data_IF_760566877479
#
_entry.id   IF_760566877479
#
_cell.length_a   1.000
_cell.length_b   1.000
_cell.length_c   1.000
_cell.angle_alpha   90.00
_cell.angle_beta   90.00
_cell.angle_gamma   90.00
#
_symmetry.space_group_name_H-M   'P 1'
#
loop_
_entity.id
_entity.type
_entity.pdbx_description
1 polymer ?
#
# COMPACT_ATOMS: atom_id res chain seq x y z
N UNK A 1 -13.11 21.04 -17.23
CA UNK A 1 -12.48 22.07 -16.37
C UNK A 1 -12.71 21.45 -14.99
N UNK A 2 -11.32 21.45 -14.02
CA UNK A 2 -10.77 21.17 -13.13
C UNK A 2 -12.10 21.54 -12.17
N UNK A 3 -12.69 21.04 -11.48
CA UNK A 3 -13.51 21.37 -10.06
C UNK A 3 -12.44 22.07 -8.97
N UNK A 4 -13.20 23.25 -8.52
CA UNK A 4 -12.01 23.21 -7.65
C UNK A 4 -11.95 22.76 -6.35
N UNK A 5 -10.74 23.01 -5.90
CA UNK A 5 -10.60 21.80 -4.46
C UNK A 5 -11.73 22.44 -3.37
N UNK A 6 -12.60 21.70 -2.87
CA UNK A 6 -13.20 21.33 -1.66
C UNK A 6 -13.06 21.10 -0.40
N UNK A 7 -13.00 22.11 0.66
CA UNK A 7 -13.09 21.87 2.33
C UNK A 7 -13.88 22.02 2.93
N UNK A 8 -14.23 21.11 3.72
CA UNK A 8 -15.15 21.14 4.70
C UNK A 8 -14.42 21.42 5.85
N UNK A 9 -14.83 22.53 6.74
CA UNK A 9 -14.45 22.29 8.23
C UNK A 9 -15.78 21.44 9.16
N UNK A 10 -15.38 21.13 10.06
CA UNK A 10 -16.02 20.22 10.92
C UNK A 10 -15.98 20.75 12.17
N UNK A 11 -14.97 22.09 12.63
CA UNK A 11 -15.04 22.43 14.02
C UNK A 11 -14.33 22.08 14.91
N UNK A 12 -14.52 21.98 16.01
CA UNK A 12 -13.55 21.46 17.39
C UNK A 12 -14.09 19.91 17.42
N UNK A 13 -13.57 18.93 17.31
CA UNK A 13 -13.64 17.26 18.05
C UNK A 13 -13.28 17.12 19.65
N UNK A 14 -13.89 16.14 20.34
CA UNK A 14 -13.66 15.83 21.60
C UNK A 14 -13.18 14.35 21.55
N UNK A 15 -13.11 14.15 22.39
CA UNK A 15 -12.80 12.66 22.93
C UNK A 15 -12.15 11.48 21.35
N UNK A 16 -12.41 10.19 21.62
CA UNK A 16 -11.19 9.04 20.50
C UNK A 16 -11.78 9.90 19.05
N UNK A 17 -10.84 9.75 18.61
CA UNK A 17 -11.44 10.13 17.24
C UNK A 17 -10.84 8.78 16.02
N UNK A 18 -11.73 8.00 15.38
CA UNK A 18 -10.94 7.28 14.47
C UNK A 18 -10.69 7.58 13.57
N UNK A 19 -9.58 7.10 13.01
CA UNK A 19 -9.38 7.29 11.48
C UNK A 19 -8.77 6.17 10.67
N UNK A 20 -9.23 5.90 9.41
CA UNK A 20 -9.02 4.95 8.82
C UNK A 20 -8.87 5.49 7.29
N UNK A 21 -8.41 5.23 6.24
CA UNK A 21 -8.56 4.83 4.39
C UNK A 21 -8.66 3.75 3.77
N UNK A 22 -9.02 4.06 2.44
CA UNK A 22 -9.02 2.75 1.63
C UNK A 22 -10.29 1.28 1.88
N UNK A 23 -11.76 1.58 2.23
CA UNK A 23 -12.27 0.57 2.02
C UNK A 23 -12.23 -0.36 0.98
N UNK A 24 -11.57 0.10 0.02
CA UNK A 24 -11.60 -0.72 -1.34
C UNK A 24 -12.48 -2.28 -1.60
N UNK A 25 -13.92 -1.31 -1.26
CA UNK A 25 -14.44 -2.50 -1.75
C UNK A 25 -14.78 -3.55 -0.63
N UNK A 26 -14.61 -3.79 0.13
CA UNK A 26 -14.35 -4.88 1.38
C UNK A 26 -15.44 -4.66 2.24
N UNK A 27 -16.30 -5.25 2.21
CA UNK A 27 -17.08 -5.18 2.68
C UNK A 27 -17.22 -5.76 4.27
N UNK A 28 -17.12 -6.46 4.10
CA UNK A 28 -16.24 -7.17 5.43
C UNK A 28 -15.32 -6.52 6.64
N UNK A 29 -14.68 -6.30 5.74
CA UNK A 29 -13.40 -5.03 6.48
C UNK A 29 -14.21 -3.81 7.11
N UNK A 30 -15.31 -3.40 6.29
CA UNK A 30 -15.99 -1.94 6.87
C UNK A 30 -17.19 -2.60 8.10
N UNK A 31 -17.55 -3.77 7.80
CA UNK A 31 -18.56 -3.88 8.74
C UNK A 31 -17.37 -4.57 10.01
N UNK A 32 -16.86 -4.97 9.74
CA UNK A 32 -16.02 -5.28 11.27
C UNK A 32 -15.59 -3.98 11.89
N UNK A 33 -15.15 -2.88 11.25
CA UNK A 33 -14.61 -1.67 11.61
C UNK A 33 -15.78 -0.96 11.87
N UNK A 34 -17.06 -0.49 11.90
CA UNK A 34 -18.13 -0.45 12.28
C UNK A 34 -18.58 -1.05 13.59
N UNK A 35 -18.56 -2.60 13.73
CA UNK A 35 -18.61 -3.12 14.77
C UNK A 35 -17.92 -2.80 15.55
N UNK A 36 -16.42 -2.75 15.66
CA UNK A 36 -15.52 -2.20 16.52
C UNK A 36 -15.64 -0.36 16.87
N UNK A 37 -16.24 0.11 15.84
CA UNK A 37 -16.52 1.58 16.32
C UNK A 37 -17.46 1.29 17.86
N UNK A 38 -18.46 0.70 17.03
CA UNK A 38 -19.75 0.50 17.97
C UNK A 38 -19.02 0.06 19.60
N UNK A 39 -18.09 -1.15 19.74
CA UNK A 39 -17.81 -1.62 20.74
C UNK A 39 -16.77 -0.97 21.44
N UNK A 40 -16.40 0.28 21.16
CA UNK A 40 -15.35 1.26 21.58
C UNK A 40 -16.19 2.64 21.96
N UNK A 41 -17.50 2.60 21.50
CA UNK A 41 -18.54 3.95 21.46
C UNK A 41 -17.80 5.07 20.99
N UNK A 42 -17.74 5.04 20.23
CA UNK A 42 -16.70 6.26 18.96
C UNK A 42 -18.23 6.45 18.18
N UNK A 43 -18.76 8.04 18.82
CA UNK A 43 -20.12 8.14 17.64
C UNK A 43 -19.34 8.34 16.01
N UNK A 44 -20.37 8.33 14.96
CA UNK A 44 -20.04 8.55 13.65
C UNK A 44 -19.81 10.14 13.51
N UNK A 45 -19.59 10.96 14.53
CA UNK A 45 -19.22 12.37 13.90
C UNK A 45 -17.83 12.31 14.47
N UNK A 46 -17.10 11.74 14.63
CA UNK A 46 -15.81 11.21 15.44
C UNK A 46 -15.06 10.45 14.64
N UNK A 47 -15.90 9.83 13.37
CA UNK A 47 -15.16 8.32 12.47
C UNK A 47 -14.93 9.37 11.35
N UNK A 48 -13.49 9.05 10.91
CA UNK A 48 -13.09 9.98 9.28
C UNK A 48 -12.76 8.66 8.44
N UNK A 49 -13.14 8.64 7.36
CA UNK A 49 -12.83 7.96 5.88
C UNK A 49 -11.99 8.89 5.47
N UNK A 50 -10.26 8.09 5.14
CA UNK A 50 -9.74 9.31 3.89
C UNK A 50 -9.35 9.21 2.65
N UNK A 51 -11.06 7.91 2.28
CA UNK A 51 -11.54 7.81 0.47
C UNK A 51 -10.81 6.88 0.14
N UNK A 52 -10.71 6.45 -0.75
CA UNK A 52 -10.82 4.87 -1.82
C UNK A 52 -10.80 4.01 -1.50
N UNK A 53 -13.05 4.75 -0.71
CA UNK A 53 -13.84 3.44 -0.54
C UNK A 53 -14.23 2.41 -1.30
N UNK A 54 -14.15 3.07 -2.73
CA UNK A 54 -14.35 1.67 -3.46
C UNK A 54 -13.23 1.56 -4.38
N UNK A 55 -13.06 0.21 -4.35
CA UNK A 55 -11.73 0.18 -5.27
C UNK A 55 -11.32 -1.73 -5.22
N UNK A 56 -10.37 -2.22 -5.86
CA UNK A 56 -9.85 -3.66 -5.97
C UNK A 56 -10.64 -4.90 -5.51
N UNK A 57 -11.82 -4.69 -4.30
CA UNK A 57 -12.86 -5.27 -3.85
C UNK A 57 -14.29 -5.87 -4.63
N UNK A 58 -14.86 -6.73 -4.29
CA UNK A 58 -16.39 -6.78 -4.41
C UNK A 58 -17.50 -6.38 -4.50
N UNK A 59 -17.77 -5.21 -3.38
CA UNK A 59 -18.33 -4.83 -2.93
C UNK A 59 -18.77 -3.40 -3.14
N UNK A 60 -18.53 -2.52 -4.09
CA UNK A 60 -18.42 -1.18 -4.28
C UNK A 60 -19.26 -0.51 -3.48
N UNK A 61 -20.61 -0.66 -4.13
CA UNK A 61 -22.02 -0.14 -3.75
C UNK A 61 -22.19 -0.48 -2.33
N UNK A 62 -22.15 -1.81 -1.74
CA UNK A 62 -22.31 -1.75 -0.28
C UNK A 62 -21.94 -0.89 0.53
N UNK A 63 -20.60 -1.08 0.14
CA UNK A 63 -19.55 0.18 1.22
C UNK A 63 -20.06 1.14 0.83
N UNK A 64 -20.24 2.05 -0.18
CA UNK A 64 -21.00 3.49 -0.21
C UNK A 64 -22.03 3.16 0.61
N UNK A 65 -22.98 2.57 0.09
CA UNK A 65 -24.35 2.43 0.79
C UNK A 65 -24.35 2.51 2.18
N UNK A 66 -23.57 1.87 2.98
CA UNK A 66 -22.83 1.59 4.34
C UNK A 66 -21.99 2.52 4.62
N UNK A 67 -21.33 3.57 4.14
CA UNK A 67 -20.65 4.96 4.59
C UNK A 67 -21.31 5.80 4.92
N UNK A 68 -22.50 6.28 3.82
CA UNK A 68 -23.54 7.03 3.53
C UNK A 68 -24.71 6.86 4.55
N UNK A 69 -25.09 5.52 4.96
CA UNK A 69 -26.28 5.69 5.70
C UNK A 69 -25.38 5.03 7.39
N UNK A 70 -24.49 5.15 7.57
CA UNK A 70 -23.42 5.27 9.16
C UNK A 70 -23.46 6.95 9.14
N UNK A 71 -23.14 7.84 8.45
CA UNK A 71 -23.22 9.25 8.97
C UNK A 71 -21.97 9.61 9.16
N UNK A 72 -20.54 8.61 8.92
CA UNK A 72 -19.60 9.18 9.48
C UNK A 72 -18.64 10.07 8.13
N UNK A 73 -17.34 11.00 8.49
CA UNK A 73 -17.01 11.86 8.04
C UNK A 73 -16.07 11.22 6.79
N UNK A 74 -16.40 11.44 5.81
CA UNK A 74 -14.98 11.12 4.58
C UNK A 74 -15.49 12.07 3.47
N UNK A 75 -13.65 11.73 2.98
CA UNK A 75 -13.34 12.34 1.98
C UNK A 75 -13.32 11.88 0.49
N UNK A 76 -12.95 12.58 -0.75
CA UNK A 76 -13.25 11.93 -2.01
C UNK A 76 -11.46 11.50 -2.26
N UNK A 77 -11.11 9.95 -2.52
CA UNK A 77 -10.38 9.79 -2.73
C UNK A 77 -10.15 9.53 -4.41
N UNK A 78 -9.03 9.10 -5.11
CA UNK A 78 -8.89 9.55 -6.60
C UNK A 78 -9.68 8.37 -6.98
N UNK A 79 -9.87 7.56 -6.77
CA UNK A 79 -11.02 6.56 -7.27
C UNK A 79 -12.38 7.13 -7.57
N UNK A 80 -12.95 7.67 -5.85
CA UNK A 80 -14.35 8.90 -6.06
C UNK A 80 -14.09 9.53 -7.35
N UNK A 81 -13.13 10.42 -7.45
CA UNK A 81 -13.53 11.38 -8.32
C UNK A 81 -13.36 10.87 -9.55
N UNK A 82 -12.87 9.87 -10.00
CA UNK A 82 -12.07 9.25 -11.85
C UNK A 82 -13.69 8.46 -11.38
N UNK A 83 -14.33 7.96 -11.01
CA UNK A 83 -15.74 7.26 -10.87
C UNK A 83 -16.64 8.55 -10.92
N UNK A 84 -16.80 9.30 -10.71
CA UNK A 84 -17.69 10.44 -10.40
C UNK A 84 -17.87 11.62 -11.82
N UNK A 85 -16.51 11.21 -12.58
CA UNK A 85 -15.95 12.06 -13.25
C UNK A 85 -16.21 11.07 -15.10
N UNK A 86 -16.23 10.08 -14.86
CA UNK A 86 -16.75 9.04 -15.51
C UNK A 86 -15.47 9.01 -16.76
N UNK A 87 -13.92 9.17 -15.69
CA UNK A 87 -12.71 8.53 -16.42
C UNK A 87 -12.56 6.79 -16.97
N UNK A 88 -11.86 6.99 -18.03
CA UNK A 88 -11.73 4.94 -18.09
C UNK A 88 -10.70 4.66 -17.40
N UNK A 89 -10.41 5.83 -16.49
CA UNK A 89 -8.70 4.95 -15.85
C UNK A 89 -8.78 5.90 -13.92
N UNK A 90 -8.33 4.68 -13.34
CA UNK A 90 -8.27 5.10 -11.78
C UNK A 90 -7.49 5.96 -11.28
N UNK A 91 -6.75 6.84 -12.10
CA UNK A 91 -5.56 7.62 -12.02
C UNK A 91 -4.76 7.67 -10.62
N UNK A 92 -4.51 5.93 -10.49
CA UNK A 92 -3.47 5.96 -9.61
C UNK A 92 -1.75 6.10 -9.66
N UNK A 93 -1.60 6.50 -10.96
CA UNK A 93 -0.02 6.93 -10.89
C UNK A 93 0.31 6.02 -11.31
N UNK A 94 0.04 4.45 -11.69
CA UNK A 94 0.73 3.70 -13.01
C UNK A 94 1.49 4.25 -13.96
N UNK A 95 2.36 3.54 -14.28
CA UNK A 95 2.95 3.95 -16.08
C UNK A 95 1.93 2.90 -16.95
N UNK A 96 1.94 3.56 -17.73
CA UNK A 96 1.13 3.00 -18.64
C UNK A 96 1.42 1.56 -19.76
N UNK A 97 0.96 0.52 -19.42
CA UNK A 97 1.64 -0.67 -20.04
C UNK A 97 2.24 -1.89 -18.74
N UNK A 98 1.51 -0.96 -17.55
CA UNK A 98 2.08 -1.92 -16.81
C UNK A 98 1.33 -3.06 -16.02
N UNK A 99 1.60 -4.46 -15.13
CA UNK A 99 0.45 -5.24 -14.93
C UNK A 99 -0.17 -4.11 -13.34
N UNK A 100 0.29 -3.49 -13.07
CA UNK A 100 -0.49 -2.65 -12.51
C UNK A 100 -1.81 -2.18 -12.86
N UNK A 101 -1.31 -1.57 -14.32
CA UNK A 101 -2.39 -0.53 -14.98
C UNK A 101 -3.22 -1.74 -15.78
N UNK A 102 -2.87 -2.84 -15.95
CA UNK A 102 -3.87 -3.99 -16.35
C UNK A 102 -5.23 -4.37 -15.41
N UNK A 103 -4.09 -4.62 -14.32
CA UNK A 103 -5.50 -4.88 -13.04
C UNK A 103 -5.93 -3.57 -12.58
N UNK A 104 -5.53 -2.78 -12.66
CA UNK A 104 -6.20 -1.42 -12.18
C UNK A 104 -6.90 -1.19 -13.23
N UNK A 105 -7.25 -1.73 -14.29
CA UNK A 105 -8.43 -1.36 -15.54
C UNK A 105 -9.56 -2.62 -15.37
N UNK A 106 -9.13 -3.41 -14.68
CA UNK A 106 -10.11 -4.64 -14.45
C UNK A 106 -10.94 -4.25 -13.37
N UNK A 107 -10.22 -3.89 -11.81
CA UNK A 107 -11.28 -3.90 -10.95
C UNK A 107 -11.83 -2.08 -10.79
N UNK A 108 -11.12 -1.44 -11.64
CA UNK A 108 -12.20 -0.17 -12.05
C UNK A 108 -13.18 -0.18 -12.61
N UNK A 109 -13.12 -0.89 -14.09
CA UNK A 109 -14.23 -1.10 -15.02
C UNK A 109 -15.02 -1.87 -14.11
N UNK A 110 -14.94 -3.00 -12.86
CA UNK A 110 -15.53 -3.54 -12.20
C UNK A 110 -16.51 -2.74 -11.14
N UNK A 111 -16.01 -1.90 -10.73
CA UNK A 111 -16.21 -1.07 -9.79
C UNK A 111 -17.18 0.11 -10.31
N UNK A 112 -17.03 0.56 -11.58
CA UNK A 112 -17.75 1.28 -12.73
C UNK A 112 -19.14 1.26 -13.13
N UNK A 113 -19.11 -0.17 -13.16
CA UNK A 113 -20.34 -1.19 -13.60
C UNK A 113 -21.05 -1.37 -11.76
N UNK A 114 -20.77 -1.41 -11.35
CA UNK A 114 -21.11 -1.64 -9.70
C UNK A 114 -21.58 -0.96 -8.76
N UNK A 115 -21.23 0.17 -9.32
CA UNK A 115 -21.58 1.72 -8.65
C UNK A 115 -23.42 2.08 -8.93
N UNK A 116 -23.99 2.29 -8.36
CA UNK A 116 -25.08 2.92 -8.66
C UNK A 116 -25.26 4.58 -9.07
N UNK A 117 -25.91 4.86 -9.45
CA UNK A 117 -26.39 6.53 -9.52
C UNK A 117 -26.22 6.94 -8.48
N UNK A 118 -27.10 7.06 -7.67
CA UNK A 118 -26.90 7.11 -6.18
C UNK A 118 -25.70 7.02 -5.81
N UNK A 119 -25.01 5.74 -5.74
CA UNK A 119 -23.29 6.03 -4.86
C UNK A 119 -22.82 7.32 -5.34
N UNK A 120 -23.06 7.41 -7.35
CA UNK A 120 -22.52 8.69 -7.99
C UNK A 120 -22.89 9.98 -7.31
N UNK A 121 -23.50 10.40 -7.08
CA UNK A 121 -24.32 11.42 -6.98
C UNK A 121 -24.01 11.59 -5.05
N UNK A 122 -23.41 10.62 -4.03
CA UNK A 122 -23.44 10.54 -2.64
C UNK A 122 -21.82 11.33 -2.70
N UNK A 123 -20.67 10.09 -4.03
CA UNK A 123 -19.52 10.20 -3.97
C UNK A 123 -19.33 12.32 -4.70
N UNK A 124 -20.07 12.58 -5.38
CA UNK A 124 -19.95 13.70 -5.72
C UNK A 124 -19.63 15.35 -4.94
N UNK A 125 -20.52 14.30 -3.99
CA UNK A 125 -20.60 15.44 -2.73
C UNK A 125 -19.81 15.25 -1.36
N UNK A 126 -18.43 14.59 -1.80
CA UNK A 126 -17.63 14.21 -0.68
C UNK A 126 -16.83 15.73 -0.96
N UNK A 127 -16.03 16.67 -0.12
CA UNK A 127 -15.39 16.97 0.31
C UNK A 127 -13.74 16.78 -0.16
N UNK A 128 -12.92 17.07 -0.81
CA UNK A 128 -11.58 16.71 -0.69
C UNK A 128 -10.43 16.93 0.01
N UNK A 129 -10.77 18.01 1.37
CA UNK A 129 -10.32 18.35 2.38
C UNK A 129 -11.68 18.20 3.41
N UNK A 130 -10.47 17.75 4.68
CA UNK A 130 -11.68 18.10 6.05
C UNK A 130 -10.26 18.81 7.16
N UNK A 131 -10.92 19.96 7.80
CA UNK A 131 -10.36 20.62 8.91
C UNK A 131 -10.87 20.84 9.87
N UNK A 132 -10.22 20.42 11.12
CA UNK A 132 -10.99 20.42 11.86
C UNK A 132 -9.75 20.95 13.39
N UNK A 133 -10.40 21.35 14.49
CA UNK A 133 -9.56 21.72 15.71
C UNK A 133 -9.59 20.34 16.71
N UNK A 134 -8.29 20.05 17.04
CA UNK A 134 -8.23 18.60 18.04
C UNK A 134 -7.36 18.66 19.30
N UNK A 135 -7.43 18.76 20.63
CA UNK A 135 -6.07 18.50 21.44
C UNK A 135 -5.48 19.90 21.01
N UNK A 136 -6.31 21.11 20.50
CA UNK A 136 -5.64 22.78 20.71
C UNK A 136 -4.46 22.43 19.30
N UNK A 137 -4.78 21.23 18.17
CA UNK A 137 -4.35 21.61 17.05
C UNK A 137 -4.76 21.47 15.61
N UNK A 138 -4.55 22.27 15.21
CA UNK A 138 -5.27 22.36 13.64
C UNK A 138 -4.90 21.29 12.56
N UNK A 139 -5.94 20.40 12.74
CA UNK A 139 -5.92 18.90 12.34
C UNK A 139 -6.38 19.23 10.54
N UNK A 140 -5.86 19.04 9.21
CA UNK A 140 -5.98 19.20 8.61
C UNK A 140 -6.25 17.06 7.69
N UNK A 141 -7.13 16.55 6.75
CA UNK A 141 -7.83 15.46 6.26
C UNK A 141 -7.25 15.54 4.89
N UNK A 142 -6.39 14.54 4.48
CA UNK A 142 -6.67 15.25 2.75
C UNK A 142 -5.83 13.55 1.85
N UNK A 143 -6.31 13.08 0.90
CA UNK A 143 -6.24 11.71 0.24
C UNK A 143 -4.37 11.32 -0.02
N UNK A 144 -3.60 12.33 -0.29
CA UNK A 144 -2.54 11.79 -1.17
C UNK A 144 -1.68 12.77 -0.80
N UNK A 145 -1.46 13.79 -1.57
CA UNK A 145 -0.75 15.18 -0.87
C UNK A 145 -1.65 16.59 -0.89
N UNK A 146 -1.04 17.31 -0.35
CA UNK A 146 -1.64 19.29 -0.98
C UNK A 146 -1.55 19.49 -2.55
N UNK A 147 -0.49 19.01 -3.26
CA UNK A 147 -0.05 19.31 -4.89
C UNK A 147 -0.93 18.39 -5.55
N UNK A 148 -1.39 16.81 -5.65
CA UNK A 148 -1.85 15.81 -6.11
C UNK A 148 -2.68 14.79 -5.19
N UNK A 149 -3.84 14.74 -5.90
CA UNK A 149 -4.90 13.92 -4.73
C UNK A 149 -4.05 12.55 -4.92
N UNK A 150 -3.45 12.04 -6.10
CA UNK A 150 -2.76 10.80 -6.25
C UNK A 150 -1.03 10.38 -6.31
N UNK A 151 -0.97 11.70 -5.07
CA UNK A 151 0.59 11.87 -4.95
C UNK A 151 0.89 10.63 -3.76
N UNK A 152 1.66 9.62 -3.64
CA UNK A 152 1.72 8.72 -3.21
C UNK A 152 2.95 9.38 -1.74
N UNK A 153 2.27 9.81 -0.75
CA UNK A 153 3.46 10.31 0.86
C UNK A 153 3.83 8.69 1.69
N UNK A 154 4.96 8.57 1.82
CA UNK A 154 5.56 7.05 2.33
C UNK A 154 6.42 7.36 3.49
N UNK A 155 6.32 6.77 4.41
CA UNK A 155 7.29 6.63 5.43
C UNK A 155 8.63 7.29 5.60
N UNK A 156 9.17 6.72 3.86
CA UNK A 156 10.94 6.81 3.47
C UNK A 156 10.30 8.36 2.58
N UNK A 157 9.41 8.93 2.66
CA UNK A 157 9.31 10.25 1.98
C UNK A 157 9.63 11.29 2.67
N UNK A 158 10.90 12.23 1.88
CA UNK A 158 11.53 13.19 3.03
C UNK A 158 11.17 13.99 4.03
N UNK A 159 11.69 14.08 5.03
CA UNK A 159 10.99 14.85 6.17
C UNK A 159 10.62 16.72 5.62
N UNK A 160 11.57 16.67 5.30
CA UNK A 160 11.32 17.92 5.07
C UNK A 160 10.60 18.73 3.65
N UNK A 161 10.22 17.56 2.66
CA UNK A 161 8.75 17.60 2.18
C UNK A 161 7.66 17.33 2.55
N UNK A 162 7.28 16.52 3.52
CA UNK A 162 5.80 16.35 4.38
C UNK A 162 6.21 17.70 4.82
N UNK A 163 6.97 17.93 5.42
CA UNK A 163 7.31 19.61 6.95
C UNK A 163 6.70 20.73 5.58
N UNK A 164 7.05 20.70 4.26
CA UNK A 164 6.27 21.99 3.63
C UNK A 164 5.43 21.58 3.02
N UNK A 165 4.27 20.12 3.13
CA UNK A 165 3.15 19.58 3.14
C UNK A 165 2.14 20.56 4.38
N UNK A 166 2.84 20.00 5.03
CA UNK A 166 1.91 20.81 6.57
C UNK A 166 1.42 21.92 6.45
N UNK A 167 2.93 22.95 6.15
CA UNK A 167 2.96 24.04 5.97
C UNK A 167 1.79 24.93 4.84
N UNK A 168 2.10 23.95 3.55
CA UNK A 168 0.97 24.80 2.91
C UNK A 168 -0.40 24.59 2.80
N UNK A 169 -0.85 23.52 3.62
CA UNK A 169 -2.17 23.56 4.33
C UNK A 169 -2.52 24.05 5.56
N UNK A 170 -1.24 24.72 6.01
CA UNK A 170 -1.40 25.41 7.44
C UNK A 170 -1.69 24.14 8.50
N UNK A 171 -1.69 23.26 8.67
CA UNK A 171 -1.89 22.37 9.70
C UNK A 171 -0.72 22.21 10.40
N UNK A 172 -0.77 21.59 11.78
CA UNK A 172 -0.38 21.08 13.13
C UNK A 172 0.12 19.61 12.75
N UNK A 173 -1.65 18.84 12.41
CA UNK A 173 -1.30 17.65 12.02
C UNK A 173 -2.10 17.56 10.26
N UNK A 174 -1.60 16.85 9.67
CA UNK A 174 -2.04 16.13 8.62
C UNK A 174 -2.47 14.53 8.53
N UNK A 175 -3.45 13.90 8.58
CA UNK A 175 -3.72 12.64 7.89
C UNK A 175 -4.42 12.62 7.13
N UNK A 176 -3.18 11.73 6.04
CA UNK A 176 -3.53 11.64 5.02
C UNK A 176 -3.27 10.05 4.70
N UNK A 177 -3.71 9.72 3.42
CA UNK A 177 -4.54 7.99 3.39
C UNK A 177 -3.69 7.53 1.78
N UNK A 178 -4.31 6.73 0.78
CA UNK A 178 -3.88 6.64 -0.42
C UNK A 178 -2.44 5.70 -0.93
N UNK A 179 -1.62 5.43 0.31
CA UNK A 179 -0.18 5.04 0.39
C UNK A 179 -0.63 3.46 0.98
N UNK A 180 -1.47 3.67 1.80
CA UNK A 180 -2.12 1.83 2.32
C UNK A 180 -1.19 1.62 3.46
N UNK A 181 -0.43 2.15 3.66
CA UNK A 181 0.62 1.47 4.61
C UNK A 181 0.48 2.96 6.05
N UNK A 182 0.15 1.82 7.38
CA UNK A 182 -0.24 2.65 8.68
C UNK A 182 1.42 3.41 8.76
N UNK A 183 2.00 4.66 9.17
CA UNK A 183 3.12 5.49 9.80
C UNK A 183 2.73 6.65 10.44
N UNK A 184 3.70 7.19 10.95
CA UNK A 184 3.66 8.67 11.93
C UNK A 184 5.28 9.26 12.10
N UNK A 185 4.65 10.19 11.64
CA UNK A 185 6.12 10.83 11.97
C UNK A 185 6.19 12.02 12.30
N UNK A 186 6.81 12.89 13.36
CA UNK A 186 7.15 14.14 13.62
C UNK A 186 7.80 14.79 12.63
N UNK A 187 7.86 16.18 12.53
CA UNK A 187 8.31 17.12 11.77
C UNK A 187 8.05 18.45 12.17
N UNK A 188 9.80 18.72 11.69
CA UNK A 188 9.99 20.42 12.46
C UNK A 188 9.67 21.29 11.05
N UNK A 189 8.91 22.15 11.25
CA UNK A 189 8.19 23.26 10.37
C UNK A 189 8.64 24.50 10.67
N UNK A 190 9.22 24.76 9.98
CA UNK A 190 9.80 26.48 9.88
C UNK A 190 8.58 27.24 9.63
N UNK A 191 8.69 27.94 10.93
CA UNK A 191 7.41 29.40 11.33
C UNK A 191 7.50 30.53 10.15
N UNK A 192 8.39 30.40 9.25
CA UNK A 192 8.81 31.75 8.66
C UNK A 192 7.97 31.65 7.07
N UNK A 193 7.60 32.62 6.58
CA UNK A 193 7.34 32.45 4.82
C UNK A 193 7.97 32.12 3.63
N UNK A 194 9.60 31.94 4.26
CA UNK A 194 10.63 31.48 2.91
C UNK A 194 11.12 30.06 3.23
N UNK A 195 12.13 29.97 2.04
CA UNK A 195 12.53 28.58 1.96
C UNK A 195 14.00 28.96 3.30
N UNK A 196 13.67 28.36 3.80
CA UNK A 196 15.45 27.87 4.88
C UNK A 196 16.11 27.09 4.16
N UNK A 197 17.13 27.38 3.79
CA UNK A 197 18.34 26.12 3.13
C UNK A 197 17.79 24.87 3.84
N UNK A 198 17.46 23.45 3.13
CA UNK A 198 17.66 22.07 4.00
C UNK A 198 18.88 22.30 4.67
N UNK A 199 20.22 22.67 4.33
CA UNK A 199 21.60 23.00 5.14
C UNK A 199 21.60 23.91 6.48
N UNK A 200 20.89 24.70 6.52
CA UNK A 200 21.18 25.44 7.78
C UNK A 200 19.41 24.47 8.95
N UNK A 201 18.70 24.45 7.99
CA UNK A 201 18.20 23.58 8.98
C UNK A 201 18.47 22.19 9.85
N UNK A 202 19.48 21.56 9.03
CA UNK A 202 19.74 20.37 9.75
C UNK A 202 20.89 20.11 10.61
N UNK A 203 22.17 22.10 10.70
CA UNK A 203 22.72 22.08 11.87
C UNK A 203 21.95 22.58 13.09
N UNK A 204 21.06 23.42 12.59
CA UNK A 204 19.82 23.57 13.86
C UNK A 204 19.28 22.94 14.84
N UNK A 205 18.96 21.38 13.71
CA UNK A 205 18.27 20.35 14.53
C UNK A 205 19.60 19.40 15.24
N UNK A 206 20.79 19.10 14.66
CA UNK A 206 21.95 18.46 15.38
C UNK A 206 22.18 19.60 16.84
N UNK A 207 22.31 20.78 16.40
CA UNK A 207 22.69 21.90 17.62
C UNK A 207 21.53 21.44 19.04
N UNK A 208 20.37 21.88 18.62
CA UNK A 208 19.24 21.28 19.41
C UNK A 208 19.19 20.10 20.42
N UNK A 209 19.56 18.75 19.40
CA UNK A 209 19.66 17.63 20.42
C UNK A 209 21.09 17.45 21.08
N UNK A 210 22.22 18.39 20.60
CA UNK A 210 23.45 18.64 21.61
C UNK A 210 22.93 19.35 22.79
N UNK A 211 22.03 20.55 22.72
CA UNK A 211 22.02 21.48 23.34
C UNK A 211 21.39 20.21 24.80
N UNK A 212 19.83 19.68 24.21
CA UNK A 212 19.49 18.62 25.22
C UNK A 212 20.24 17.22 25.64
N UNK A 213 21.16 16.87 24.94
CA UNK A 213 22.07 16.01 25.63
C UNK A 213 22.90 16.60 26.63
N UNK A 214 23.68 17.56 26.83
CA UNK A 214 24.31 18.51 27.54
C UNK A 214 23.00 18.90 28.61
N UNK A 215 21.89 19.51 28.87
CA UNK A 215 20.83 19.42 29.70
C UNK A 215 20.85 17.99 30.43
N UNK A 216 20.62 17.13 29.97
CA UNK A 216 20.25 15.63 30.34
C UNK A 216 21.39 15.47 31.76
N UNK A 217 22.51 15.69 30.56
CA UNK A 217 24.02 15.34 31.37
C UNK A 217 23.95 15.93 32.43
N UNK A 218 23.75 16.89 32.35
CA UNK A 218 23.84 18.37 33.37
C UNK A 218 23.81 17.96 35.07
N UNK A 219 22.76 16.88 34.94
CA UNK A 219 22.09 16.80 35.84
C UNK A 219 23.02 15.29 36.89
N UNK A 220 23.74 14.95 35.81
CA UNK A 220 25.00 14.13 36.44
C UNK A 220 26.05 14.74 36.82
N UNK A 221 26.22 15.89 36.48
CA UNK A 221 28.17 16.87 36.97
C UNK A 221 27.82 16.72 38.21
N UNK A 222 28.47 16.57 39.13
CA UNK A 222 28.96 16.67 40.58
C UNK A 222 29.67 17.81 40.37
N UNK A 223 30.55 18.11 40.05
CA UNK A 223 31.33 19.77 39.93
C UNK A 223 30.71 20.96 39.41
N UNK A 224 30.15 21.86 40.34
CA UNK A 224 29.45 23.29 39.88
C UNK A 224 30.18 24.18 39.15
N UNK A 225 31.64 24.07 38.48
CA UNK A 225 31.66 24.49 37.92
C UNK A 225 31.77 24.44 36.08
N UNK A 226 31.76 22.59 36.51
CA UNK A 226 31.18 22.06 35.33
C UNK A 226 30.28 22.04 34.72
N UNK A 227 29.47 22.28 35.65
CA UNK A 227 27.93 22.15 35.92
C UNK A 227 27.47 23.71 34.87
N UNK A 228 27.64 24.45 35.52
CA UNK A 228 27.86 26.25 34.92
C UNK A 228 28.23 26.36 33.34
N UNK A 229 29.35 25.37 32.86
CA UNK A 229 30.23 25.51 31.58
C UNK A 229 29.31 24.49 30.97
N UNK A 230 28.45 23.77 31.12
CA UNK A 230 27.38 23.15 30.77
C UNK A 230 26.16 23.54 30.16
N UNK A 231 25.61 24.15 31.43
CA UNK A 231 24.40 25.27 30.94
C UNK A 231 24.61 26.52 29.93
N UNK A 232 25.94 27.15 30.48
CA UNK A 232 25.91 28.40 29.43
C UNK A 232 26.37 27.78 28.14
N UNK A 233 27.17 26.65 27.63
CA UNK A 233 27.37 25.94 26.31
C UNK A 233 25.88 25.31 25.57
N UNK A 234 25.07 25.20 26.36
CA UNK A 234 23.76 24.89 25.65
C UNK A 234 22.46 26.21 25.82
N UNK A 235 22.82 27.07 26.93
CA UNK A 235 22.51 28.55 26.06
C UNK A 235 22.47 29.24 25.17
N UNK A 236 24.23 28.98 24.88
CA UNK A 236 24.94 29.47 23.72
C UNK A 236 24.59 29.05 22.29
N UNK A 237 24.16 27.98 22.41
CA UNK A 237 23.68 27.09 21.23
C UNK A 237 22.22 27.26 20.98
N UNK A 238 21.50 27.54 22.17
CA UNK A 238 19.90 28.20 22.02
C UNK A 238 19.70 29.21 21.72
N UNK A 239 20.55 30.39 22.23
CA UNK A 239 20.76 31.96 21.51
C UNK A 239 21.18 31.95 20.55
N UNK A 240 22.26 30.70 19.43
CA UNK A 240 22.56 30.88 18.06
C UNK A 240 21.52 30.81 17.20
N UNK A 241 20.60 29.87 17.82
CA UNK A 241 19.22 29.13 16.99
C UNK A 241 17.96 29.46 17.47
N UNK A 242 18.17 30.06 18.07
CA UNK A 242 16.90 30.97 18.28
C UNK A 242 15.83 32.10 17.59
N UNK A 243 16.24 32.58 16.59
CA UNK A 243 15.83 33.14 15.44
C UNK A 243 15.40 32.21 14.88
N UNK A 244 15.22 31.08 14.41
CA UNK A 244 14.67 30.00 13.73
C UNK A 244 13.28 29.46 14.47
N UNK A 245 12.42 30.00 14.64
CA UNK A 245 11.16 29.25 14.99
C UNK A 245 10.55 28.12 14.66
N UNK A 246 10.56 27.38 15.01
CA UNK A 246 9.84 26.11 14.70
C UNK A 246 8.70 25.23 15.43
N UNK A 247 7.07 25.16 14.56
CA UNK A 247 6.63 24.35 14.94
C UNK A 247 6.87 22.75 14.75
N UNK A 248 6.32 22.00 15.97
CA UNK A 248 5.98 20.44 15.81
C UNK A 248 4.77 20.40 14.69
N UNK A 249 4.91 19.63 13.76
CA UNK A 249 3.80 19.25 12.59
C UNK A 249 4.04 17.34 13.24
N UNK A 250 2.84 16.83 12.69
CA UNK A 250 2.44 15.62 12.19
C UNK A 250 1.71 15.11 11.12
N UNK A 251 2.20 14.00 10.74
CA UNK A 251 2.51 13.19 9.39
C UNK A 251 1.48 11.85 9.79
N UNK A 252 0.51 11.97 9.68
CA UNK A 252 -0.41 10.55 10.46
C UNK A 252 -0.77 10.08 8.89
N UNK A 253 -0.52 8.61 8.75
CA UNK A 253 -1.43 7.94 7.89
C UNK A 253 -1.92 6.68 8.60
N UNK A 254 -3.31 6.52 8.91
CA UNK A 254 -3.71 5.48 9.68
C UNK A 254 -4.34 4.22 9.17
N UNK A 255 -3.15 3.57 7.86
CA UNK A 255 -3.67 2.76 6.99
C UNK A 255 -4.77 2.49 6.35
N UNK A 256 -5.24 1.64 6.06
CA UNK A 256 -6.33 1.20 4.96
C UNK A 256 -6.79 0.06 5.72
N UNK A 257 -7.99 0.17 5.68
CA UNK A 257 -9.07 -1.35 6.50
C UNK A 257 -9.29 -2.50 5.00
N UNK A 258 -9.51 -2.30 3.98
CA UNK A 258 -9.60 -2.91 2.80
C UNK A 258 -8.74 -3.77 2.63
N UNK A 259 -7.51 -3.56 2.16
CA UNK A 259 -6.27 -4.18 1.90
C UNK A 259 -5.13 -4.59 3.30
N UNK A 260 -4.83 -5.98 3.51
CA UNK A 260 -3.85 -5.70 4.43
C UNK A 260 -2.47 -5.00 4.20
N UNK A 261 -1.69 -4.44 5.37
CA UNK A 261 -0.65 -3.70 4.84
C UNK A 261 0.87 -4.55 4.96
N UNK A 262 0.60 -5.23 3.59
CA UNK A 262 1.84 -5.83 3.13
C UNK A 262 2.92 -6.38 3.91
N UNK A 263 2.53 -6.93 5.44
CA UNK A 263 3.25 -7.23 6.06
C UNK A 263 3.06 -8.83 6.90
N UNK A 264 2.48 -9.53 5.54
CA UNK A 264 2.39 -11.10 5.43
C UNK A 264 1.45 -11.84 6.46
N UNK A 265 0.78 -10.66 7.05
CA UNK A 265 -0.80 -11.26 7.77
C UNK A 265 -2.06 -11.01 6.81
N UNK A 266 -3.28 -11.24 7.83
CA UNK A 266 -4.45 -11.14 6.52
C UNK A 266 -4.99 -9.85 7.31
N UNK A 267 -4.41 -8.95 8.81
CA UNK A 267 -5.22 -7.93 9.52
C UNK A 267 -5.09 -6.85 8.56
N UNK A 268 -5.87 -5.63 8.62
CA UNK A 268 -5.74 -4.38 8.38
C UNK A 268 -5.79 -3.76 9.61
N UNK A 269 -5.59 -2.03 9.28
CA UNK A 269 -4.71 -0.78 10.02
C UNK A 269 -6.04 0.09 10.05
N UNK A 270 -5.68 0.53 11.35
CA UNK A 270 -6.54 1.99 11.37
C UNK A 270 -6.36 2.60 12.76
N UNK A 271 -6.09 4.10 12.64
CA UNK A 271 -5.80 4.68 13.84
C UNK A 271 -6.35 5.13 14.80
N UNK A 272 -6.34 5.84 16.20
CA UNK A 272 -7.53 6.28 16.69
C UNK A 272 -6.58 7.83 17.52
N UNK A 273 -6.83 8.65 17.21
CA UNK A 273 -6.61 10.51 17.91
C UNK A 273 -7.40 10.11 19.63
N UNK A 274 -6.69 10.31 20.14
CA UNK A 274 -7.13 11.22 21.73
C UNK A 274 -6.48 12.32 22.29
N UNK A 275 -7.25 12.85 22.90
CA UNK A 275 -7.01 14.42 23.60
C UNK A 275 -6.95 14.01 24.90
N UNK A 276 -6.86 13.42 25.96
CA UNK A 276 -6.79 12.94 27.09
C UNK A 276 -5.73 13.20 27.86
N UNK A 277 -4.59 13.48 27.56
CA UNK A 277 -3.18 14.25 27.91
C UNK A 277 -2.83 14.67 26.42
N UNK A 278 -3.64 15.58 25.94
CA UNK A 278 -2.78 16.24 24.55
C UNK A 278 -3.25 14.91 23.10
N UNK A 279 -2.36 15.60 21.88
CA UNK A 279 -2.45 14.96 20.99
C UNK A 279 -1.36 13.15 21.47
N UNK A 280 -2.13 12.19 21.26
CA UNK A 280 -2.00 10.94 21.14
C UNK A 280 -2.52 10.54 19.91
N UNK A 281 -1.79 9.28 18.99
CA UNK A 281 -1.94 8.78 18.06
C UNK A 281 -1.69 7.33 18.26
N UNK A 282 -2.52 6.34 18.34
CA UNK A 282 -2.20 5.13 18.25
C UNK A 282 -2.81 4.35 17.10
N UNK A 283 -1.93 2.85 16.51
CA UNK A 283 -2.48 2.05 15.70
C UNK A 283 -2.82 1.03 16.02
N UNK A 284 -4.05 0.41 15.35
CA UNK A 284 -5.09 -0.79 15.68
C UNK A 284 -5.16 -1.58 14.84
N UNK A 285 -4.65 -3.06 14.85
CA UNK A 285 -5.59 -3.82 13.96
C UNK A 285 -6.42 -4.34 13.63
N UNK A 286 -6.96 -4.21 12.23
CA UNK A 286 -8.45 -4.78 12.48
C UNK A 286 -8.54 -6.16 12.01
N UNK A 287 -9.08 -7.38 12.63
CA UNK A 287 -8.97 -9.00 12.12
C UNK A 287 -10.95 -8.69 11.68
N UNK A 288 -10.77 -8.89 10.60
CA UNK A 288 -12.02 -9.28 10.07
C UNK A 288 -12.42 -10.26 9.08
N UNK A 289 -13.71 -10.98 8.26
CA UNK A 289 -13.65 -11.97 7.75
C UNK A 289 -12.86 -12.39 6.01
N UNK A 290 -11.53 -12.22 6.46
CA UNK A 290 -10.79 -12.07 4.73
C UNK A 290 -11.35 -13.26 3.95
N UNK A 291 -11.73 -14.76 5.07
CA UNK A 291 -11.78 -15.82 3.90
C UNK A 291 -13.50 -15.51 3.38
N UNK A 292 -14.26 -14.80 3.21
CA UNK A 292 -15.47 -14.54 2.95
C UNK A 292 -15.21 -13.34 1.95
N UNK A 293 -14.17 -12.83 2.45
CA UNK A 293 -14.06 -11.29 1.33
C UNK A 293 -13.34 -11.79 0.48
N UNK A 294 -12.31 -12.65 0.27
CA UNK A 294 -11.75 -13.25 -0.95
C UNK A 294 -12.58 -13.94 -1.65
N UNK A 295 -13.39 -14.80 -0.91
CA UNK A 295 -14.41 -15.80 -1.57
C UNK A 295 -15.63 -14.64 -2.44
N UNK A 296 -16.11 -13.47 -1.83
CA UNK A 296 -16.79 -13.06 -2.87
C UNK A 296 -16.23 -12.52 -3.98
N UNK A 297 -14.66 -11.93 -3.80
CA UNK A 297 -13.62 -11.92 -4.94
C UNK A 297 -13.87 -12.72 -6.48
N UNK A 298 -13.39 -13.91 -5.95
CA UNK A 298 -13.27 -15.37 -6.28
C UNK A 298 -14.86 -15.41 -7.28
N UNK A 299 -15.87 -15.23 -6.78
CA UNK A 299 -17.47 -15.90 -7.26
C UNK A 299 -17.27 -14.82 -8.39
N UNK A 300 -16.87 -13.70 -7.91
CA UNK A 300 -16.89 -12.58 -9.31
C UNK A 300 -16.03 -12.82 -10.29
N UNK A 301 -15.28 -13.88 -10.60
CA UNK A 301 -14.30 -13.55 -11.88
C UNK A 301 -13.95 -12.93 -13.12
N UNK A 302 -14.26 -11.23 -12.42
CA UNK A 302 -13.95 -10.05 -13.25
C UNK A 302 -12.40 -9.77 -12.72
N UNK A 303 -12.35 -9.77 -11.05
CA UNK A 303 -11.78 -9.52 -9.84
C UNK A 303 -10.61 -10.25 -10.15
N UNK A 304 -9.37 -9.01 -10.12
CA UNK A 304 -7.95 -9.94 -10.17
C UNK A 304 -7.80 -10.91 -9.14
N UNK A 305 -7.46 -12.40 -9.28
CA UNK A 305 -7.35 -13.09 -8.13
C UNK A 305 -6.13 -12.89 -7.50
N UNK A 306 -4.97 -12.12 -7.94
CA UNK A 306 -3.78 -11.64 -7.18
C UNK A 306 -4.57 -10.95 -5.70
N UNK A 307 -5.32 -10.12 -6.40
CA UNK A 307 -5.49 -9.50 -5.17
C UNK A 307 -6.65 -10.34 -4.06
N UNK A 308 -7.44 -11.30 -4.74
CA UNK A 308 -8.11 -11.45 -3.70
C UNK A 308 -7.11 -12.79 -3.21
N UNK A 309 -6.23 -13.27 -3.51
CA UNK A 309 -5.13 -14.07 -2.76
C UNK A 309 -4.30 -13.05 -1.68
N UNK A 310 -3.90 -11.71 -1.99
CA UNK A 310 -3.22 -10.78 -0.99
C UNK A 310 -4.48 -10.59 0.28
N UNK A 311 -6.06 -10.55 0.31
CA UNK A 311 -6.43 -10.66 1.41
C UNK A 311 -6.06 -11.97 2.76
N UNK A 312 -5.33 -13.15 2.21
CA UNK A 312 -4.82 -14.29 2.97
C UNK A 312 -3.78 -14.08 3.22
N UNK A 313 -2.76 -13.73 1.93
CA UNK A 313 -1.20 -13.83 2.19
C UNK A 313 -0.93 -12.35 3.35
N UNK A 314 -1.48 -11.68 2.91
CA UNK A 314 -0.69 -10.47 3.67
C UNK A 314 0.65 -9.18 2.84
N UNK A 315 0.20 -9.94 1.51
CA UNK A 315 1.41 -9.91 0.51
C UNK A 315 1.08 -9.16 -0.61
N UNK A 316 1.67 -8.36 -1.13
CA UNK A 316 0.75 -7.30 -2.12
C UNK A 316 1.74 -7.96 -3.25
N UNK A 317 0.57 -8.25 -4.35
CA UNK A 317 1.38 -8.68 -5.57
C UNK A 317 1.87 -7.58 -6.69
N UNK A 318 1.64 -6.19 -6.40
CA UNK A 318 1.84 -5.29 -6.86
C UNK A 318 2.47 -4.10 -5.98
N UNK A 319 3.83 -4.02 -5.57
CA UNK A 319 4.59 -3.24 -5.29
C UNK A 319 5.06 -2.15 -6.18
N UNK A 320 5.15 -2.38 -7.60
CA UNK A 320 6.02 -1.08 -9.11
C UNK A 320 6.37 0.16 -7.99
N UNK A 321 5.28 0.81 -7.21
CA UNK A 321 5.12 1.85 -7.30
C UNK A 321 5.74 2.53 -6.03
N UNK A 322 6.09 1.42 -5.10
CA UNK A 322 6.39 1.42 -3.56
C UNK A 322 8.04 1.25 -3.69
N UNK A 323 8.39 2.34 -2.16
CA UNK A 323 10.11 2.90 -2.82
C UNK A 323 10.65 1.51 -2.09
N UNK A 324 11.71 1.44 -3.00
CA UNK A 324 13.07 0.30 -1.97
C UNK A 324 13.12 0.41 -0.65
N UNK A 325 12.94 1.10 0.15
CA UNK A 325 12.56 0.98 1.70
C UNK A 325 11.42 0.65 2.03
N UNK A 326 10.16 0.37 1.54
CA UNK A 326 9.01 -0.05 2.15
C UNK A 326 8.93 -1.16 1.60
N UNK A 327 9.96 -2.14 0.49
CA UNK A 327 9.85 -3.07 -0.65
C UNK A 327 10.57 -3.91 0.23
N UNK A 328 11.69 -3.65 1.35
CA UNK A 328 12.17 -4.35 2.07
C UNK A 328 12.10 -5.09 3.21
N UNK A 329 10.96 -4.01 3.73
CA UNK A 329 9.88 -4.55 5.15
C UNK A 329 8.20 -5.58 4.36
N UNK A 330 8.53 -5.86 2.82
CA UNK A 330 7.34 -7.06 2.64
C UNK A 330 7.36 -7.94 3.70
N UNK A 331 6.27 -8.84 3.95
CA UNK A 331 6.17 -9.77 5.02
C UNK A 331 6.74 -9.68 5.90
N UNK A 332 7.01 -8.65 6.49
CA UNK A 332 7.44 -8.37 7.82
C UNK A 332 6.37 -7.87 8.79
N UNK A 333 5.61 -8.71 9.72
CA UNK A 333 4.43 -7.94 10.62
C UNK A 333 4.49 -6.89 11.07
N UNK A 334 3.94 -6.15 10.87
CA UNK A 334 3.66 -4.76 11.75
C UNK A 334 3.46 -4.49 12.96
N UNK A 335 3.88 -3.74 13.95
CA UNK A 335 3.73 -3.34 15.22
C UNK A 335 3.24 -2.55 15.67
N UNK A 336 1.79 -2.45 16.54
CA UNK A 336 1.09 -1.37 17.26
C UNK A 336 2.03 -0.48 17.41
N UNK A 337 2.67 -1.01 18.91
CA UNK A 337 3.58 -0.27 19.47
C UNK A 337 4.58 0.68 19.02
N UNK A 338 4.96 -0.07 18.09
CA UNK A 338 6.23 0.52 17.32
C UNK A 338 5.52 1.94 16.33
N UNK A 339 4.83 1.34 15.76
CA UNK A 339 4.10 2.09 14.78
C UNK A 339 3.60 4.17 15.63
N UNK A 340 3.15 3.77 16.70
CA UNK A 340 2.94 4.80 18.18
C UNK A 340 4.48 5.16 18.63
N UNK A 341 4.79 4.57 18.68
CA UNK A 341 6.69 4.67 19.18
C UNK A 341 7.55 5.72 18.39
N UNK A 342 7.62 5.89 16.79
CA UNK A 342 8.08 6.50 16.29
C UNK A 342 8.29 8.16 16.66
N UNK A 343 7.65 8.59 17.97
CA UNK A 343 7.70 10.10 18.42
C UNK A 343 9.14 9.57 19.10
N UNK A 344 10.13 8.86 19.41
CA UNK A 344 10.58 9.23 20.46
C UNK A 344 12.12 8.92 19.92
N UNK A 345 12.32 8.34 18.75
CA UNK A 345 13.74 7.40 18.58
C UNK A 345 13.98 7.53 17.16
N UNK A 346 13.84 8.49 16.50
CA UNK A 346 14.76 9.29 15.38
C UNK A 346 15.34 10.54 15.45
N UNK A 347 16.01 10.46 16.70
CA UNK A 347 17.38 11.56 17.12
C UNK A 347 18.18 10.83 17.29
N UNK A 348 18.40 9.51 17.43
CA UNK A 348 19.85 8.74 17.43
C UNK A 348 19.90 7.47 16.62
N UNK A 349 20.59 7.62 15.49
CA UNK A 349 21.30 6.54 14.80
C UNK A 349 22.48 5.81 16.38
N UNK A 350 22.07 5.27 16.62
CA UNK A 350 22.80 3.93 17.81
C UNK A 350 23.17 2.86 17.65
N UNK A 351 23.72 2.34 16.22
CA UNK A 351 24.07 0.86 16.13
C UNK A 351 23.73 0.18 17.26
N UNK A 352 23.02 -0.01 17.79
CA UNK A 352 22.64 -1.18 18.92
C UNK A 352 23.03 -2.68 18.41
N UNK A 353 23.86 -3.37 18.63
CA UNK A 353 23.88 -4.72 18.16
C UNK A 353 23.52 -5.83 19.36
N UNK A 354 22.13 -5.80 18.85
CA UNK A 354 21.36 -6.92 19.39
C UNK A 354 21.46 -8.15 18.51
N UNK A 355 22.53 -8.79 19.52
CA UNK A 355 22.80 -10.51 19.02
C UNK A 355 21.30 -11.06 19.41
N UNK A 356 20.77 -11.33 18.13
CA UNK A 356 19.38 -12.56 18.33
C UNK A 356 20.25 -13.42 18.79
N UNK A 357 19.87 -14.39 19.39
CA UNK A 357 19.90 -15.78 19.88
C UNK A 357 19.37 -16.39 19.28
N UNK A 358 19.98 -17.27 17.90
CA UNK A 358 19.19 -18.21 17.55
C UNK A 358 19.61 -19.70 17.50
N UNK A 359 17.92 -19.92 18.30
CA UNK A 359 17.38 -21.04 18.83
C UNK A 359 16.14 -21.47 18.53
N UNK A 360 15.49 -21.53 17.68
CA UNK A 360 15.04 -22.38 17.31
C UNK A 360 14.60 -22.28 15.77
N UNK A 361 14.21 -23.81 15.47
CA UNK A 361 13.65 -24.69 13.87
C UNK A 361 12.76 -24.01 13.57
N UNK A 362 12.44 -23.81 12.08
CA UNK A 362 11.89 -23.76 10.91
C UNK A 362 12.33 -23.13 9.80
N UNK A 363 13.42 -22.82 9.31
CA UNK A 363 13.60 -22.24 8.03
C UNK A 363 13.07 -23.00 6.68
N UNK A 364 12.38 -22.21 6.03
CA UNK A 364 11.65 -22.63 4.43
C UNK A 364 13.18 -23.36 3.83
N UNK A 365 13.02 -24.46 3.36
CA UNK A 365 14.11 -24.57 2.46
C UNK A 365 14.62 -23.55 1.52
N UNK A 366 15.96 -23.08 1.40
CA UNK A 366 16.23 -22.32 0.25
C UNK A 366 15.82 -22.95 -0.93
N UNK A 367 15.00 -22.03 -1.91
CA UNK A 367 14.70 -22.99 -3.14
C UNK A 367 16.31 -22.57 -3.79
N UNK A 368 16.38 -23.06 -4.70
CA UNK A 368 17.27 -22.97 -5.70
C UNK A 368 17.04 -21.27 -6.36
N UNK A 369 18.52 -20.61 -5.87
CA UNK A 369 18.56 -19.14 -6.12
C UNK A 369 18.87 -18.86 -7.48
N UNK A 370 18.21 -19.47 -8.21
CA UNK A 370 18.72 -18.72 -10.28
C UNK A 370 17.41 -18.29 -10.49
N UNK A 371 16.50 -18.50 -9.86
CA UNK A 371 15.13 -17.78 -9.94
C UNK A 371 14.71 -16.88 -9.26
N UNK A 372 14.19 -16.18 -9.73
CA UNK A 372 13.60 -14.59 -8.65
C UNK A 372 11.88 -14.17 -9.08
N UNK A 373 11.23 -14.86 -8.12
CA UNK A 373 9.59 -14.57 -8.68
C UNK A 373 9.30 -13.18 -8.53
N UNK A 374 10.07 -12.54 -8.53
CA UNK A 374 10.05 -10.56 -8.76
C UNK A 374 9.97 -10.73 -10.10
N UNK A 375 11.21 -11.62 -10.76
CA UNK A 375 11.28 -11.03 -12.53
C UNK A 375 10.14 -11.46 -13.02
N UNK A 376 9.47 -11.90 -13.07
CA UNK A 376 7.99 -12.13 -13.51
C UNK A 376 7.21 -10.59 -13.29
N UNK A 377 7.40 -9.74 -12.37
CA UNK A 377 6.73 -8.69 -12.44
C UNK A 377 7.08 -7.63 -13.31
N UNK A 378 9.11 -7.81 -13.44
CA UNK A 378 9.05 -6.68 -14.64
C UNK A 378 9.58 -7.09 -15.95
N UNK A 379 8.96 -8.14 -16.33
CA UNK A 379 9.23 -8.91 -17.59
C UNK A 379 8.62 -7.58 -18.91
N UNK A 380 8.02 -6.80 -18.40
CA UNK A 380 8.12 -5.71 -19.32
C UNK A 380 9.58 -4.74 -19.72
N UNK A 381 10.04 -5.07 -18.90
CA UNK A 381 11.51 -3.79 -18.58
C UNK A 381 12.90 -4.83 -19.57
N UNK A 382 11.68 -6.01 -20.18
CA UNK A 382 13.05 -6.52 -21.35
C UNK A 382 13.02 -5.67 -22.44
N UNK A 383 12.35 -4.20 -22.41
CA UNK A 383 12.22 -3.62 -24.01
C UNK A 383 13.25 -2.47 -23.67
N UNK A 384 13.77 -2.03 -22.34
CA UNK A 384 14.81 -1.31 -21.96
C UNK A 384 15.88 -0.96 -22.84
N UNK A 385 16.30 -2.10 -22.97
CA UNK A 385 17.39 -1.99 -23.75
C UNK A 385 17.21 -2.54 -25.14
N UNK A 386 16.55 -2.36 -25.96
CA UNK A 386 15.59 -2.89 -27.24
C UNK A 386 14.62 -2.37 -27.28
N UNK A 387 14.10 -1.52 -27.45
CA UNK A 387 12.68 -1.01 -27.61
C UNK A 387 11.78 -1.54 -28.61
N UNK A 388 12.26 -1.48 -29.82
CA UNK A 388 11.71 -1.71 -30.93
C UNK A 388 11.49 -3.31 -31.43
N UNK A 389 11.84 -4.36 -30.74
CA UNK A 389 11.82 -5.53 -30.91
C UNK A 389 11.07 -6.14 -29.72
N UNK A 390 11.29 -5.18 -28.84
CA UNK A 390 10.59 -5.25 -27.63
C UNK A 390 8.80 -5.30 -27.38
N UNK A 391 8.66 -3.93 -27.96
CA UNK A 391 7.67 -3.50 -28.33
C UNK A 391 6.63 -4.60 -29.51
N UNK A 392 7.26 -4.84 -31.03
CA UNK A 392 7.14 -6.16 -31.82
C UNK A 392 6.90 -7.42 -30.95
N UNK A 393 7.53 -7.85 -29.75
CA UNK A 393 7.25 -8.80 -29.15
C UNK A 393 6.22 -8.69 -28.02
N UNK A 394 5.90 -7.64 -28.13
CA UNK A 394 4.90 -8.04 -26.91
C UNK A 394 3.67 -7.27 -27.61
N UNK A 395 3.59 -7.06 -28.94
CA UNK A 395 2.53 -6.49 -29.82
C UNK A 395 1.56 -8.18 -30.30
N UNK A 396 2.50 -9.11 -30.71
CA UNK A 396 2.80 -10.27 -30.90
C UNK A 396 1.99 -10.75 -29.75
N UNK A 397 2.81 -11.05 -28.70
CA UNK A 397 2.34 -11.81 -27.73
C UNK A 397 1.07 -11.40 -26.91
N UNK A 398 0.99 -10.36 -26.86
CA UNK A 398 -0.49 -9.89 -26.23
C UNK A 398 -1.68 -10.45 -27.35
N UNK A 399 -1.21 -10.19 -28.59
CA UNK A 399 -2.08 -10.87 -30.03
C UNK A 399 -2.40 -12.11 -29.84
N UNK A 400 -1.44 -12.91 -29.11
CA UNK A 400 -1.62 -14.42 -29.36
C UNK A 400 -2.46 -15.02 -27.94
N UNK A 401 -1.89 -13.99 -26.65
CA UNK A 401 -2.52 -14.82 -25.60
C UNK A 401 -3.71 -14.32 -25.31
N UNK A 402 -4.35 -12.76 -25.63
CA UNK A 402 -5.09 -12.25 -24.49
C UNK A 402 -6.36 -11.95 -25.88
N UNK A 403 -7.74 -11.65 -24.98
CA UNK A 403 -8.80 -11.85 -25.82
C UNK A 403 -9.18 -12.86 -26.91
N UNK A 404 -10.14 -13.15 -27.18
CA UNK A 404 -11.31 -14.13 -28.16
C UNK A 404 -11.03 -13.64 -29.29
N UNK A 405 -10.25 -14.54 -30.16
CA UNK A 405 -9.81 -14.66 -31.66
C UNK A 405 -10.94 -15.86 -32.05
N UNK A 406 -10.27 -17.04 -33.11
CA UNK A 406 -10.37 -18.36 -33.19
C UNK A 406 -10.45 -19.54 -31.91
N UNK A 407 -9.31 -19.30 -30.82
CA UNK A 407 -9.88 -19.45 -29.47
C UNK A 407 -10.26 -18.37 -28.69
N UNK A 408 -10.71 -18.88 -27.84
CA UNK A 408 -11.05 -18.37 -26.44
C UNK A 408 -10.52 -17.81 -25.70
N UNK A 409 -10.10 -16.84 -25.07
CA UNK A 409 -9.06 -16.24 -24.15
C UNK A 409 -8.78 -18.03 -23.22
N UNK A 410 -9.78 -18.27 -22.48
CA UNK A 410 -9.63 -20.09 -21.26
C UNK A 410 -8.97 -20.58 -22.46
N UNK A 411 -9.36 -21.40 -23.55
CA UNK A 411 -8.56 -21.65 -24.45
C UNK A 411 -7.60 -21.47 -24.89
N UNK A 412 -6.59 -20.62 -24.93
CA UNK A 412 -5.54 -19.77 -25.07
C UNK A 412 -4.58 -20.21 -23.51
N UNK A 413 -5.53 -19.67 -22.76
CA UNK A 413 -4.72 -19.78 -21.26
C UNK A 413 -4.42 -21.47 -20.91
N UNK A 414 -5.22 -22.53 -21.10
CA UNK A 414 -5.26 -23.79 -21.16
C UNK A 414 -3.90 -24.06 -22.18
N UNK A 415 -4.30 -23.86 -23.26
CA UNK A 415 -3.34 -23.97 -24.22
C UNK A 415 -1.38 -23.65 -23.37
N UNK A 416 -1.65 -22.52 -22.78
CA UNK A 416 -0.04 -22.21 -22.96
C UNK A 416 0.16 -22.69 -21.29
N UNK A 417 -0.76 -23.04 -20.58
CA UNK A 417 -0.58 -23.74 -19.16
C UNK A 417 0.08 -24.69 -19.43
N UNK A 418 -0.43 -25.55 -20.33
CA UNK A 418 0.07 -27.03 -20.60
C UNK A 418 1.56 -27.07 -21.41
N UNK A 419 1.61 -26.08 -22.35
CA UNK A 419 3.11 -25.75 -22.53
C UNK A 419 4.05 -25.05 -21.75
N UNK A 420 3.61 -24.71 -20.64
CA UNK A 420 4.11 -24.25 -19.76
C UNK A 420 4.83 -25.76 -18.69
N UNK A 421 4.31 -26.47 -19.03
CA UNK A 421 4.59 -27.57 -18.04
C UNK A 421 5.03 -28.50 -18.88
N UNK A 422 4.98 -28.57 -20.16
CA UNK A 422 5.71 -29.56 -20.84
C UNK A 422 7.23 -28.74 -21.05
N UNK A 423 7.58 -27.50 -20.85
CA UNK A 423 8.74 -26.90 -21.21
C UNK A 423 9.53 -26.58 -19.71
N UNK A 424 8.90 -26.92 -19.04
CA UNK A 424 9.33 -26.73 -17.50
C UNK A 424 9.54 -24.93 -16.85
N UNK A 425 9.08 -24.44 -17.43
CA UNK A 425 9.60 -22.99 -17.44
C UNK A 425 8.61 -22.90 -15.74
N UNK A 426 9.04 -22.36 -15.03
CA UNK A 426 8.79 -21.97 -13.40
C UNK A 426 8.01 -20.65 -13.40
N UNK A 427 8.75 -19.49 -14.10
CA UNK A 427 7.74 -18.17 -14.23
C UNK A 427 6.22 -18.78 -15.31
N UNK A 428 6.19 -19.21 -16.29
CA UNK A 428 5.51 -19.58 -17.16
C UNK A 428 4.14 -20.02 -16.28
N UNK A 429 4.25 -21.43 -15.38
CA UNK A 429 3.70 -22.01 -14.64
C UNK A 429 2.47 -21.41 -14.29
N UNK A 430 3.36 -20.08 -13.04
CA UNK A 430 2.88 -19.17 -12.07
C UNK A 430 1.77 -18.55 -13.41
N UNK A 431 2.24 -18.04 -13.89
CA UNK A 431 1.70 -16.74 -14.86
C UNK A 431 0.47 -17.27 -15.30
N UNK A 432 0.54 -18.46 -16.26
CA UNK A 432 -0.67 -19.12 -16.90
C UNK A 432 -1.14 -19.65 -16.29
N UNK A 433 -1.18 -20.31 -14.53
CA UNK A 433 -2.41 -20.82 -13.51
C UNK A 433 -2.88 -19.70 -13.31
N UNK A 434 -2.72 -18.82 -13.35
CA UNK A 434 -3.17 -17.28 -12.72
C UNK A 434 -4.48 -17.30 -13.76
N UNK A 435 -4.14 -16.92 -15.36
CA UNK A 435 -4.37 -16.45 -16.61
C UNK A 435 -5.48 -17.69 -16.53
N UNK A 436 -4.78 -19.15 -16.56
CA UNK A 436 -6.61 -19.93 -16.59
C UNK A 436 -7.33 -19.69 -15.80
N UNK A 437 -6.86 -19.60 -14.62
CA UNK A 437 -8.16 -19.40 -13.43
C UNK A 437 -9.29 -17.71 -13.98
N UNK A 438 -8.51 -16.97 -14.05
CA UNK A 438 -8.90 -15.25 -14.64
C UNK A 438 -9.68 -15.60 -15.70
N UNK A 439 -9.49 -16.58 -16.60
CA UNK A 439 -10.03 -16.93 -18.19
C UNK A 439 -11.26 -17.93 -17.51
N UNK A 440 -11.22 -18.28 -16.69
CA UNK A 440 -12.51 -19.26 -16.14
C UNK A 440 -12.21 -20.26 -15.95
N UNK A 441 -11.36 -21.28 -15.98
CA UNK A 441 -11.30 -22.54 -16.08
C UNK A 441 -11.04 -23.46 -14.51
N UNK A 442 -11.88 -23.98 -14.41
CA UNK A 442 -11.27 -25.05 -13.31
C UNK A 442 -10.38 -25.74 -13.00
N UNK A 443 -9.74 -26.23 -11.56
CA UNK A 443 -8.55 -26.92 -11.38
C UNK A 443 -8.62 -28.31 -12.25
N UNK A 444 -10.14 -28.94 -12.34
CA UNK A 444 -10.12 -30.51 -12.97
C UNK A 444 -9.53 -29.94 -14.76
N UNK A 445 -9.73 -28.94 -15.13
CA UNK A 445 -9.82 -28.19 -16.54
C UNK A 445 -8.21 -28.18 -16.70
N UNK A 446 -7.60 -27.44 -15.77
CA UNK A 446 -6.14 -27.36 -15.69
C UNK A 446 -5.41 -28.47 -15.78
N UNK A 447 -5.53 -29.26 -14.79
CA UNK A 447 -5.08 -31.16 -14.46
C UNK A 447 -5.09 -31.05 -15.91
N UNK A 448 -6.90 -31.32 -16.46
CA UNK A 448 -6.72 -32.40 -17.80
C UNK A 448 -5.79 -31.71 -18.63
N UNK A 449 -5.22 -30.47 -18.79
CA UNK A 449 -4.22 -29.61 -19.68
C UNK A 449 -2.99 -29.89 -19.37
N UNK A 450 -2.90 -30.53 -18.14
CA UNK A 450 -1.29 -30.91 -18.16
C UNK A 450 -1.05 -32.02 -18.07
N UNK A 451 -2.36 -33.17 -17.61
CA UNK A 451 -2.35 -34.11 -18.25
C UNK A 451 -2.04 -34.61 -20.35
N UNK A 452 -2.60 -33.73 -20.75
CA UNK A 452 -2.07 -33.92 -21.76
C UNK A 452 -1.34 -33.59 -23.01
N UNK A 453 -0.66 -32.85 -22.13
CA UNK A 453 0.81 -32.02 -22.15
C UNK A 453 1.74 -33.44 -21.42
N UNK A 454 1.34 -34.03 -20.64
CA UNK A 454 2.49 -35.25 -20.01
C UNK A 454 2.22 -36.34 -21.25
N UNK A 455 0.92 -36.75 -21.27
CA UNK A 455 1.31 -38.22 -22.44
C UNK A 455 1.67 -37.49 -23.94
N UNK A 456 1.66 -36.38 -24.39
CA UNK A 456 2.43 -35.44 -25.44
C UNK A 456 3.60 -36.07 -25.30
N UNK A 457 4.49 -35.38 -24.13
CA UNK A 457 5.70 -35.88 -23.99
C UNK A 457 6.24 -37.32 -23.73
N UNK A 458 5.59 -37.75 -23.01
CA UNK A 458 5.72 -39.74 -22.66
C UNK A 458 5.76 -40.09 -24.26
N UNK A 459 4.43 -39.90 -25.47
CA UNK A 459 3.85 -40.21 -26.45
C UNK A 459 5.48 -40.26 -27.16
N UNK A 460 5.86 -38.53 -27.44
CA UNK A 460 7.23 -38.85 -28.07
C UNK A 460 8.34 -39.14 -27.63
N UNK A 461 8.68 -39.35 -26.15
CA UNK A 461 9.94 -40.36 -26.12
C UNK A 461 9.71 -41.75 -26.49
N UNK A 462 8.45 -42.49 -26.67
CA UNK A 462 8.46 -43.43 -26.89
C UNK A 462 8.67 -43.72 -28.40
N UNK A 463 8.20 -42.75 -29.12
CA UNK A 463 8.35 -43.04 -30.64
C UNK A 463 10.02 -42.52 -31.21
N UNK A 464 10.84 -42.20 -30.23
CA UNK A 464 12.19 -42.31 -30.64
C UNK A 464 12.41 -44.00 -30.57
N UNK A 465 12.02 -44.73 -29.99
CA UNK A 465 12.00 -46.65 -29.84
C UNK A 465 11.95 -46.94 -31.02
N UNK A 466 11.74 -46.01 -32.11
CA UNK A 466 11.50 -46.35 -33.42
C UNK A 466 12.73 -46.61 -34.03
N UNK A 467 13.89 -44.93 -33.50
CA UNK A 467 15.46 -45.70 -34.63
C UNK A 467 16.00 -46.28 -33.63
N UNK A 468 15.87 -46.55 -32.15
CA UNK A 468 16.70 -48.30 -31.76
C UNK A 468 16.30 -49.31 -32.36
N UNK A 469 14.76 -49.48 -32.37
CA UNK A 469 14.26 -50.79 -33.42
C UNK A 469 15.01 -50.75 -34.59
N UNK A 470 14.78 -49.63 -35.62
CA UNK A 470 15.78 -49.65 -36.68
C UNK A 470 17.08 -50.08 -36.65
N UNK A 471 17.95 -49.68 -35.60
CA UNK A 471 18.84 -50.00 -35.58
C UNK A 471 18.97 -51.18 -35.13
N UNK A 472 18.35 -51.95 -34.30
CA UNK A 472 18.73 -53.35 -33.99
C UNK A 472 18.48 -54.22 -35.06
N UNK A 473 17.72 -53.76 -35.59
CA UNK A 473 17.32 -54.57 -37.33
C UNK A 473 17.98 -54.84 -37.91
N UNK A 474 18.96 -53.97 -38.39
CA UNK A 474 20.16 -53.35 -38.89
C UNK A 474 21.86 -54.06 -38.31
N UNK A 475 21.07 -54.13 -37.25
CA UNK A 475 22.54 -55.14 -36.61
C UNK A 475 22.37 -56.68 -36.25
N UNK A 476 21.32 -56.91 -36.52
CA UNK A 476 20.69 -58.54 -36.04
C UNK A 476 20.28 -59.08 -37.70
N UNK A 477 20.13 -58.15 -38.48
CA UNK A 477 20.01 -59.03 -39.76
C UNK A 477 21.49 -58.45 -40.73
#
# INVERSE_FOLDING_TARGET
>A
MTKPTTEKQLGTLTGPVLLFGGAYSNFHALEALKAEADRLGIPPCNIICTGDTPGYCADPEACLDLIEKWGIHSIAGNVETNLVNGTDDCGCGFGDGSRCDMFAKLWYTYAAKNVSPKNLAFMAGLPDFLRFQYAGKEVVVLHGSPRHQSEFVWASTEAALKAQFCKDVHADVVVAGHCGLPFLDELQVSSGEGRVASGELRVASEARVAAEQIENRESLIENRESRSAARVAAEQIENQISHIAYRISHWVNPGVIGMPANDGTPRTWYAILNDTDGLEVTFHALNYDHEAAKSSMLDDRRLPVSYAATLTTGIWDNTEIMPPTEEALEGIPLNATLLATQLRTRGSAQKTNVKTDRTNRNKPQEMNTYSNPKDLRTFGKIAEWQEEMGNKFFDWYAGVTEGDTALTEREKALIALAVSHAIQCSYCIDAYTTNSLQAGADEEQMMEAVHVAAAVKAGTTLIYARQMQRQVEKITM
#
